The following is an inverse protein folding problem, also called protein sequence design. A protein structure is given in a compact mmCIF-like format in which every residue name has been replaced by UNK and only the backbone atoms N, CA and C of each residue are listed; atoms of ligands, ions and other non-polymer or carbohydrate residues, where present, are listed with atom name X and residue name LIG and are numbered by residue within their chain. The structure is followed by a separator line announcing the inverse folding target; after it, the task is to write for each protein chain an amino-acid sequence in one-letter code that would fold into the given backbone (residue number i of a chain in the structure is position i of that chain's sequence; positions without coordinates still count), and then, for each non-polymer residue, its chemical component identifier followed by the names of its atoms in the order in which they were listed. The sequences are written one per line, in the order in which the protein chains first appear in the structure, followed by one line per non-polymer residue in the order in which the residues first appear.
data_IF_262090223777
#
_entry.id   IF_262090223777
#
_cell.length_a   1.000
_cell.length_b   1.000
_cell.length_c   1.000
_cell.angle_alpha   90.00
_cell.angle_beta   90.00
_cell.angle_gamma   90.00
#
_symmetry.space_group_name_H-M   'P 1'
#
loop_
_entity.id
_entity.type
_entity.pdbx_description
1 polymer ?
#
# COMPACT_ATOMS: atom_id res chain seq x y z
N UNK A 1 14.91 25.53 7.66
CA UNK A 1 13.29 25.63 8.34
C UNK A 1 12.23 25.89 6.44
N UNK A 2 12.88 27.09 6.31
CA UNK A 2 12.01 27.38 4.76
C UNK A 2 11.98 25.98 3.49
N UNK A 3 12.82 25.63 3.05
CA UNK A 3 12.88 24.61 1.83
C UNK A 3 11.12 23.78 2.44
N UNK A 4 11.41 23.22 3.97
CA UNK A 4 9.88 22.55 4.08
C UNK A 4 8.65 23.38 3.85
N UNK A 5 8.43 24.40 4.04
CA UNK A 5 7.49 25.39 4.11
C UNK A 5 7.24 25.70 2.90
N UNK A 6 8.11 25.89 1.98
CA UNK A 6 8.04 25.88 0.43
C UNK A 6 7.48 24.64 -0.02
N UNK A 7 7.99 23.09 0.11
CA UNK A 7 7.76 22.25 -0.09
C UNK A 7 6.32 22.14 0.10
N UNK A 8 5.84 22.33 1.33
CA UNK A 8 4.25 21.91 1.63
C UNK A 8 3.26 22.67 1.14
N UNK A 9 3.02 24.08 0.82
CA UNK A 9 3.36 24.91 0.14
C UNK A 9 2.82 25.19 -0.86
N UNK A 10 3.78 24.32 -1.87
CA UNK A 10 3.47 24.02 -3.20
C UNK A 10 2.52 22.32 -3.60
N UNK A 11 3.22 21.99 -2.43
CA UNK A 11 2.07 20.37 -2.55
C UNK A 11 0.36 21.15 -2.19
N UNK A 12 0.10 21.75 -1.52
CA UNK A 12 -1.37 22.23 -0.88
C UNK A 12 -1.86 23.08 -2.53
N UNK A 13 -0.64 23.88 -3.24
CA UNK A 13 -1.14 24.87 -3.81
C UNK A 13 -1.59 23.87 -5.15
N UNK A 14 -1.27 22.94 -5.40
CA UNK A 14 -0.93 21.96 -6.86
C UNK A 14 -3.00 21.21 -6.44
N UNK A 15 -2.86 20.60 -5.01
CA UNK A 15 -3.75 20.21 -4.90
C UNK A 15 -5.00 20.84 -4.75
N UNK A 16 -4.50 21.92 -4.06
CA UNK A 16 -6.17 22.79 -4.37
C UNK A 16 -6.36 23.49 -5.51
N UNK A 17 -5.63 23.64 -6.76
CA UNK A 17 -6.02 23.85 -7.64
C UNK A 17 -6.32 22.85 -8.44
N UNK A 18 -6.08 21.60 -8.68
CA UNK A 18 -6.72 20.45 -9.09
C UNK A 18 -7.89 20.12 -8.34
N UNK A 19 -8.23 20.36 -7.23
CA UNK A 19 -9.63 20.37 -6.30
C UNK A 19 -10.45 21.15 -6.99
N UNK A 20 -10.23 22.27 -6.99
CA UNK A 20 -11.11 23.56 -7.94
C UNK A 20 -10.77 23.41 -9.19
N UNK A 21 -10.59 22.51 -9.91
CA UNK A 21 -10.47 22.66 -11.42
C UNK A 21 -11.80 21.73 -11.38
N UNK A 22 -11.59 20.35 -10.69
CA UNK A 22 -12.55 19.75 -10.68
C UNK A 22 -14.08 19.65 -10.37
N UNK A 23 -13.65 20.68 -9.09
CA UNK A 23 -14.96 20.93 -8.12
C UNK A 23 -15.96 22.28 -9.75
N UNK A 24 -15.04 22.87 -10.40
CA UNK A 24 -15.82 23.92 -11.67
C UNK A 24 -16.22 23.17 -12.72
N UNK A 25 -16.21 22.03 -12.89
CA UNK A 25 -16.17 21.33 -14.12
C UNK A 25 -17.50 20.82 -13.64
N UNK A 26 -17.97 19.96 -12.07
CA UNK A 26 -18.78 19.37 -11.39
C UNK A 26 -20.22 20.58 -11.42
N UNK A 27 -19.77 21.37 -11.20
CA UNK A 27 -20.70 22.88 -10.99
C UNK A 27 -21.62 23.20 -12.43
N UNK A 28 -20.86 23.00 -13.56
CA UNK A 28 -20.90 23.00 -14.91
C UNK A 28 -22.18 22.41 -15.63
N UNK A 29 -22.38 21.09 -14.33
CA UNK A 29 -23.11 20.12 -15.39
C UNK A 29 -22.56 19.33 -16.30
N UNK A 30 -21.42 19.04 -16.61
CA UNK A 30 -20.43 18.36 -17.18
C UNK A 30 -20.54 16.56 -16.63
N UNK A 31 -21.25 15.65 -17.20
CA UNK A 31 -21.17 14.29 -16.65
C UNK A 31 -19.97 13.96 -16.90
N UNK A 32 -18.89 14.36 -17.65
CA UNK A 32 -17.76 14.07 -17.94
C UNK A 32 -16.72 15.20 -18.02
N UNK A 33 -16.11 15.60 -16.55
CA UNK A 33 -15.21 16.58 -16.98
C UNK A 33 -13.53 15.58 -17.20
N UNK A 34 -13.17 16.56 -18.83
CA UNK A 34 -11.97 16.15 -19.38
C UNK A 34 -12.32 14.16 -19.88
N UNK A 35 -13.46 13.23 -19.70
CA UNK A 35 -13.70 12.10 -19.89
C UNK A 35 -13.33 11.18 -18.99
N UNK A 36 -13.48 11.82 -17.38
CA UNK A 36 -14.24 10.90 -16.06
C UNK A 36 -15.71 10.60 -15.66
N UNK A 37 -16.16 10.13 -15.82
CA UNK A 37 -17.23 9.31 -14.89
C UNK A 37 -17.18 9.34 -13.39
N UNK A 38 -18.52 9.04 -13.09
CA UNK A 38 -18.79 9.74 -11.29
C UNK A 38 -17.90 9.71 -10.00
N UNK A 39 -16.89 9.06 -10.24
CA UNK A 39 -15.82 8.76 -9.29
C UNK A 39 -14.64 9.79 -9.57
N UNK A 40 -14.64 11.39 -9.71
CA UNK A 40 -14.12 12.59 -9.51
C UNK A 40 -14.23 13.17 -8.18
N UNK A 41 -15.94 13.16 -7.80
CA UNK A 41 -16.31 13.65 -6.69
C UNK A 41 -15.49 13.40 -5.31
N UNK A 42 -15.09 12.29 -4.81
CA UNK A 42 -14.63 11.72 -3.49
C UNK A 42 -12.98 12.02 -3.92
N UNK A 43 -12.32 12.01 -5.16
CA UNK A 43 -11.00 12.45 -5.13
C UNK A 43 -10.75 14.32 -5.15
N UNK A 44 -11.83 15.01 -5.18
CA UNK A 44 -12.22 16.46 -5.17
C UNK A 44 -11.80 16.35 -3.37
N UNK A 45 -13.15 15.88 -2.94
CA UNK A 45 -13.02 16.32 -1.65
C UNK A 45 -11.92 15.66 -0.76
N UNK A 46 -11.49 13.97 -1.38
CA UNK A 46 -9.96 13.89 -0.40
C UNK A 46 -9.44 15.43 -0.69
N UNK A 47 -8.87 15.99 -1.68
CA UNK A 47 -7.86 16.97 -1.79
C UNK A 47 -8.48 18.00 -1.23
N UNK A 48 -9.41 18.48 -0.98
CA UNK A 48 -9.71 19.96 -0.33
C UNK A 48 -9.84 19.30 1.49
N UNK A 49 -10.27 18.49 1.96
CA UNK A 49 -9.91 17.64 2.99
C UNK A 49 -8.39 17.58 3.51
N UNK A 50 -7.94 17.23 2.08
CA UNK A 50 -6.18 16.91 2.46
C UNK A 50 -5.46 18.15 2.80
N UNK A 51 -5.88 19.62 2.15
CA UNK A 51 -5.65 20.80 2.29
C UNK A 51 -5.69 21.50 3.67
N UNK A 52 -6.77 21.22 3.82
CA UNK A 52 -7.39 21.31 5.64
C UNK A 52 -6.49 20.46 6.64
N UNK A 53 -6.74 19.33 6.47
CA UNK A 53 -5.41 18.34 7.18
C UNK A 53 -4.05 19.18 6.83
N UNK A 54 -3.46 19.49 6.48
CA UNK A 54 -2.07 20.21 6.23
C UNK A 54 -1.91 21.05 6.84
N UNK A 55 -2.65 22.31 6.73
CA UNK A 55 -3.37 23.28 7.53
C UNK A 55 -3.67 23.06 8.64
N UNK A 56 -3.91 21.94 9.14
CA UNK A 56 -4.55 21.93 10.71
C UNK A 56 -3.43 21.22 11.73
N UNK A 57 -1.92 21.06 11.19
CA UNK A 57 -0.97 20.13 11.68
C UNK A 57 -1.15 18.78 12.15
N UNK A 58 -2.53 18.40 11.82
CA UNK A 58 -3.43 17.19 12.29
C UNK A 58 -2.22 15.97 11.80
N UNK A 59 -1.64 15.12 12.20
CA UNK A 59 -0.44 14.42 12.28
C UNK A 59 -0.96 12.74 11.37
N UNK A 60 -2.95 12.87 11.96
CA UNK A 60 -3.55 11.58 11.58
C UNK A 60 -3.91 11.82 10.30
N UNK A 61 -4.48 13.11 10.01
CA UNK A 61 -5.44 13.63 8.96
C UNK A 61 -4.63 13.68 7.83
N UNK A 62 -3.41 13.70 7.94
CA UNK A 62 -1.87 13.72 6.61
C UNK A 62 -1.89 12.22 6.39
N UNK A 63 -1.51 11.68 7.82
CA UNK A 63 -1.88 10.00 7.36
C UNK A 63 -3.02 9.26 6.56
N UNK A 64 -4.37 9.60 7.08
CA UNK A 64 -5.62 9.75 6.51
C UNK A 64 -5.40 10.02 4.92
N UNK A 65 -5.04 10.82 4.30
CA UNK A 65 -4.76 11.32 3.35
C UNK A 65 -4.11 10.62 2.28
N UNK A 66 -2.98 10.66 2.76
CA UNK A 66 -1.91 9.54 2.20
C UNK A 66 -2.37 7.82 1.92
N UNK A 67 -3.05 7.69 2.98
CA UNK A 67 -3.81 6.86 2.51
C UNK A 67 -4.81 6.61 1.54
N UNK A 68 -5.56 7.86 1.56
CA UNK A 68 -6.90 7.91 0.35
C UNK A 68 -5.81 7.76 -1.05
N UNK A 69 -4.84 8.95 -1.02
CA UNK A 69 -4.43 8.93 -2.27
C UNK A 69 -3.80 7.91 -2.60
N UNK A 70 -3.05 6.92 -1.75
CA UNK A 70 -2.11 5.74 -2.12
C UNK A 70 -3.73 4.91 -2.82
N UNK A 71 -4.88 4.64 -2.18
CA UNK A 71 -6.31 3.72 -2.13
C UNK A 71 -6.73 3.89 -4.08
N UNK A 72 -6.60 5.76 -3.98
CA UNK A 72 -6.84 6.20 -5.51
C UNK A 72 -6.44 5.67 -6.50
N UNK A 73 -4.98 5.24 -6.47
CA UNK A 73 -3.66 4.73 -7.35
C UNK A 73 -3.83 3.62 -7.34
N UNK A 74 -5.22 2.47 -7.05
CA UNK A 74 -4.64 1.01 -6.72
C UNK A 74 -4.80 0.29 -8.11
N UNK A 75 -4.92 1.18 -9.02
CA UNK A 75 -4.69 0.30 -10.57
C UNK A 75 -3.59 1.36 -11.48
N UNK A 76 -2.56 1.52 -10.40
CA UNK A 76 -1.16 2.74 -11.12
C UNK A 76 -0.47 1.18 -10.96
N UNK A 77 -0.40 0.42 -10.60
CA UNK A 77 0.86 -0.86 -10.79
C UNK A 77 0.38 -2.16 -11.77
N UNK A 78 -0.90 -1.99 -12.31
CA UNK A 78 -1.67 -2.80 -13.72
C UNK A 78 -1.16 -2.07 -14.71
N UNK A 79 -1.22 -0.61 -14.64
CA UNK A 79 -0.54 0.02 -15.70
C UNK A 79 0.89 0.22 -15.87
N UNK A 80 1.33 0.20 -14.52
CA UNK A 80 3.05 0.08 -14.97
C UNK A 80 3.43 -1.31 -15.45
N UNK A 81 3.04 -2.53 -15.35
CA UNK A 81 2.92 -3.87 -15.73
C UNK A 81 2.47 -3.99 -17.15
N UNK A 82 1.39 -3.05 -17.53
CA UNK A 82 1.22 -3.48 -18.90
C UNK A 82 2.44 -2.05 -19.92
N UNK A 83 2.47 -0.93 -19.16
CA UNK A 83 3.20 0.30 -19.86
C UNK A 83 4.82 -0.87 -20.12
N UNK A 84 5.13 -1.85 -19.20
CA UNK A 84 6.62 -2.24 -19.33
C UNK A 84 6.61 -3.83 -20.08
N UNK A 85 5.48 -4.42 -20.36
CA UNK A 85 5.42 -5.34 -21.37
C UNK A 85 4.68 -5.13 -22.46
N UNK A 86 4.36 -4.01 -22.86
CA UNK A 86 3.50 -3.67 -24.20
C UNK A 86 3.79 -2.36 -25.05
N UNK A 87 4.50 -1.74 -23.41
CA UNK A 87 4.80 0.03 -24.00
C UNK A 87 3.53 0.67 -24.03
N UNK A 88 2.46 0.36 -24.08
CA UNK A 88 1.27 1.18 -23.78
C UNK A 88 0.66 1.28 -22.18
N UNK A 89 -0.69 2.07 -22.16
CA UNK A 89 -1.49 2.11 -21.20
C UNK A 89 -2.52 1.64 -21.95
N UNK A 90 -3.53 1.05 -21.48
CA UNK A 90 -5.08 1.13 -21.93
C UNK A 90 -5.78 0.95 -20.65
N UNK A 91 -7.13 1.62 -21.87
CA UNK A 91 -8.34 1.10 -20.58
C UNK A 91 -8.97 -0.20 -20.43
N UNK A 92 -9.92 -0.75 -19.88
CA UNK A 92 -10.92 -1.53 -19.91
C UNK A 92 -11.69 -2.26 -21.79
N UNK A 93 -11.33 -1.41 -22.51
CA UNK A 93 -12.31 -1.36 -23.37
C UNK A 93 -10.61 -1.23 -24.59
N UNK A 94 -9.44 -1.22 -23.98
CA UNK A 94 -8.19 -1.52 -25.28
C UNK A 94 -8.20 -0.09 -25.58
N UNK A 95 -8.84 1.18 -25.34
CA UNK A 95 -8.81 2.52 -25.39
C UNK A 95 -7.30 2.80 -24.81
N UNK A 96 -5.93 3.68 -25.48
CA UNK A 96 -5.13 4.68 -25.01
C UNK A 96 -5.98 5.52 -23.71
N UNK A 97 -5.13 4.83 -22.55
CA UNK A 97 -5.70 5.86 -21.01
C UNK A 97 -4.31 6.66 -20.26
N UNK A 98 -3.18 7.01 -21.38
CA UNK A 98 -2.47 7.84 -20.59
C UNK A 98 -2.49 8.99 -20.11
N UNK A 99 -3.70 9.73 -20.30
CA UNK A 99 -4.28 10.24 -18.95
C UNK A 99 -4.77 9.82 -17.25
N UNK A 100 -5.47 8.57 -17.74
CA UNK A 100 -5.92 8.01 -16.22
C UNK A 100 -4.50 7.53 -15.84
N UNK A 101 -3.79 6.48 -16.54
CA UNK A 101 -2.18 6.26 -15.74
C UNK A 101 -1.44 7.65 -15.26
N UNK A 102 -1.07 9.02 -16.13
CA UNK A 102 -0.42 10.20 -15.62
C UNK A 102 -1.07 10.50 -13.88
N UNK A 103 -2.57 10.20 -14.17
CA UNK A 103 -3.30 10.89 -12.72
C UNK A 103 -2.87 9.97 -11.49
N UNK A 104 -3.02 8.93 -11.86
CA UNK A 104 -2.59 7.76 -10.69
C UNK A 104 -1.51 7.96 -10.34
N UNK A 105 -0.56 8.11 -10.67
CA UNK A 105 1.05 8.25 -11.13
C UNK A 105 0.93 9.44 -10.36
N UNK A 106 0.15 10.49 -10.35
CA UNK A 106 0.30 11.99 -9.65
C UNK A 106 -0.26 11.62 -8.32
N UNK A 107 -1.38 10.85 -8.30
CA UNK A 107 -2.09 10.82 -6.52
C UNK A 107 -0.95 9.73 -6.01
N UNK A 108 -0.16 8.86 -6.55
CA UNK A 108 0.40 7.67 -6.05
C UNK A 108 1.62 8.91 -5.25
N UNK A 109 2.21 9.90 -5.94
CA UNK A 109 3.70 10.44 -6.12
C UNK A 109 3.01 11.80 -4.61
N UNK A 110 2.11 12.10 -4.99
CA UNK A 110 1.64 13.10 -3.64
C UNK A 110 1.15 12.11 -2.97
N UNK A 111 0.77 10.96 -2.60
CA UNK A 111 0.82 10.12 -1.04
C UNK A 111 2.25 9.68 -0.48
N UNK A 112 2.95 9.27 -1.76
CA UNK A 112 4.53 8.86 -1.22
C UNK A 112 5.10 10.17 -0.69
N UNK A 113 5.07 11.62 -1.38
CA UNK A 113 5.85 12.65 -0.13
C UNK A 113 5.01 13.20 0.85
N UNK A 114 4.15 12.89 0.94
CA UNK A 114 3.32 13.04 2.54
C UNK A 114 3.76 12.18 3.19
N UNK A 115 4.09 10.67 3.20
CA UNK A 115 4.64 10.02 4.04
C UNK A 115 5.51 10.11 4.08
N UNK A 116 7.02 10.40 3.17
CA UNK A 116 7.81 10.93 3.50
C UNK A 116 8.19 12.25 4.50
N UNK A 117 7.28 13.12 3.73
CA UNK A 117 7.71 14.15 5.16
C UNK A 117 7.22 13.83 6.26
N UNK A 118 6.40 12.79 6.60
CA UNK A 118 5.67 12.52 8.25
C UNK A 118 6.78 11.62 8.66
N UNK A 119 7.52 10.61 8.24
CA UNK A 119 8.67 9.26 8.58
C UNK A 119 9.84 9.93 9.10
N UNK A 120 10.43 11.26 8.35
CA UNK A 120 11.64 11.82 8.76
C UNK A 120 12.00 12.22 10.08
N UNK A 121 12.24 10.57 10.71
CA UNK A 121 12.53 11.00 12.38
C UNK A 121 14.07 10.24 12.50
N UNK A 122 15.01 11.02 12.47
CA UNK A 122 16.37 9.60 12.58
C UNK A 122 16.41 9.39 13.86
N UNK A 123 15.92 8.21 14.54
CA UNK A 123 16.30 7.95 15.72
C UNK A 123 17.69 6.96 15.15
N UNK A 124 18.83 8.02 16.71
CA UNK A 124 20.16 7.50 16.47
C UNK A 124 19.90 6.25 17.88
N UNK A 125 20.63 5.02 17.23
CA UNK A 125 20.14 4.02 18.52
C UNK A 125 20.98 2.72 17.92
N UNK A 126 20.98 1.85 18.88
CA UNK A 126 21.72 0.52 18.52
C UNK A 126 20.50 -0.22 17.52
N UNK A 127 20.82 -0.95 16.99
CA UNK A 127 19.75 -2.07 15.50
C UNK A 127 19.93 -2.84 16.31
N UNK A 128 18.64 -3.59 16.62
CA UNK A 128 18.39 -5.27 17.31
C UNK A 128 19.00 -6.04 16.00
N UNK A 129 19.52 -7.22 17.00
CA UNK A 129 19.60 -8.05 15.95
C UNK A 129 18.77 -9.21 15.47
N UNK A 130 19.15 -9.61 14.10
CA UNK A 130 17.95 -10.06 13.37
C UNK A 130 16.93 -11.54 13.74
N UNK A 131 15.67 -11.23 13.97
CA UNK A 131 15.32 -12.75 14.40
C UNK A 131 13.92 -12.49 13.57
N UNK A 132 13.73 -14.07 14.13
CA UNK A 132 12.01 -14.27 13.60
C UNK A 132 11.55 -13.44 14.46
N UNK A 133 10.07 -13.48 14.07
CA UNK A 133 8.86 -12.73 14.35
C UNK A 133 8.02 -13.73 15.77
N UNK A 134 7.31 -13.39 16.50
CA UNK A 134 6.71 -14.18 17.60
C UNK A 134 5.71 -15.01 16.73
N UNK A 135 5.60 -16.19 16.91
CA UNK A 135 4.56 -17.11 16.34
C UNK A 135 3.27 -17.17 15.59
N UNK A 136 2.57 -16.20 16.27
CA UNK A 136 1.39 -15.39 15.92
C UNK A 136 1.01 -14.93 15.27
N UNK A 137 2.26 -14.06 14.71
CA UNK A 137 2.73 -13.16 13.85
C UNK A 137 3.17 -13.96 12.14
N UNK A 138 4.13 -15.22 12.89
CA UNK A 138 4.23 -16.10 11.45
C UNK A 138 2.82 -17.05 11.30
N UNK A 139 2.04 -17.26 11.80
CA UNK A 139 0.66 -18.00 11.47
C UNK A 139 0.31 -16.68 10.92
N UNK A 140 -0.24 -15.62 11.03
CA UNK A 140 -0.97 -14.53 10.45
C UNK A 140 -0.31 -14.51 8.97
N UNK A 141 1.11 -14.48 8.51
CA UNK A 141 1.77 -14.39 7.80
C UNK A 141 1.66 -15.58 6.99
N UNK A 142 1.41 -17.04 6.73
CA UNK A 142 0.99 -18.08 6.39
C UNK A 142 -0.29 -17.97 5.88
N UNK A 143 -1.32 -17.46 6.91
CA UNK A 143 -3.11 -17.41 6.73
C UNK A 143 -2.84 -16.34 5.81
N UNK A 144 -2.07 -15.09 5.61
CA UNK A 144 -2.04 -13.96 4.36
C UNK A 144 -1.46 -14.83 2.97
N UNK A 145 -0.45 -15.69 3.00
CA UNK A 145 -0.41 -15.69 1.54
C UNK A 145 -1.36 -17.10 1.22
N UNK A 146 -1.80 -17.95 2.03
CA UNK A 146 -2.85 -18.48 1.85
C UNK A 146 -4.25 -18.00 1.29
N UNK A 147 -4.21 -16.86 1.66
CA UNK A 147 -5.57 -16.41 0.50
C UNK A 147 -5.38 -16.12 -0.55
N UNK A 148 -4.22 -16.20 -1.08
CA UNK A 148 -4.08 -15.99 -2.83
C UNK A 148 -4.87 -17.49 -3.16
N UNK A 149 -5.29 -18.50 -2.55
CA UNK A 149 -5.40 -19.84 -2.71
C UNK A 149 -6.45 -19.62 -3.88
N UNK A 150 -7.63 -19.26 -2.98
CA UNK A 150 -8.81 -19.34 -3.69
C UNK A 150 -8.57 -18.35 -5.24
N UNK A 151 -8.40 -17.02 -4.99
CA UNK A 151 -7.89 -16.12 -6.59
C UNK A 151 -6.85 -17.24 -7.59
N UNK A 152 -5.91 -17.44 -6.96
CA UNK A 152 -4.95 -18.36 -8.17
C UNK A 152 -5.54 -19.67 -8.16
N UNK A 153 -6.08 -19.96 -7.87
CA UNK A 153 -7.08 -21.30 -8.47
C UNK A 153 -8.29 -21.30 -9.42
N UNK A 154 -9.01 -20.07 -8.82
CA UNK A 154 -10.01 -20.09 -10.00
C UNK A 154 -8.82 -19.55 -11.38
N UNK A 155 -8.09 -18.59 -11.76
CA UNK A 155 -7.61 -18.57 -12.16
C UNK A 155 -6.68 -19.93 -13.15
N UNK A 156 -6.24 -20.49 -12.22
CA UNK A 156 -5.55 -21.05 -12.87
C UNK A 156 -6.48 -22.74 -13.25
N UNK A 157 -7.12 -22.89 -12.97
CA UNK A 157 -8.88 -23.70 -13.55
C UNK A 157 -9.38 -23.03 -14.53
N UNK A 158 -9.47 -21.57 -15.18
CA UNK A 158 -9.58 -20.87 -16.14
C UNK A 158 -8.97 -21.41 -17.00
N UNK A 159 -7.32 -21.25 -16.98
CA UNK A 159 -6.44 -21.51 -17.65
C UNK A 159 -6.62 -22.98 -18.00
N UNK A 160 -6.76 -24.05 -17.81
CA UNK A 160 -7.01 -25.44 -18.01
C UNK A 160 -8.67 -25.08 -18.42
N UNK A 161 -9.11 -24.50 -18.71
CA UNK A 161 -10.45 -24.38 -19.42
C UNK A 161 -11.50 -25.38 -18.77
N UNK A 162 -11.66 -24.56 -17.63
CA UNK A 162 -12.99 -25.94 -16.37
C UNK A 162 -14.39 -25.27 -16.75
N UNK A 163 -15.07 -25.60 -17.51
CA UNK A 163 -16.42 -24.57 -17.70
C UNK A 163 -17.62 -24.08 -16.78
N UNK A 164 -18.06 -23.43 -16.95
CA UNK A 164 -18.58 -22.46 -15.82
C UNK A 164 -17.44 -21.48 -14.84
N UNK A 165 -16.49 -22.12 -15.12
CA UNK A 165 -16.28 -20.37 -13.89
C UNK A 165 -16.53 -19.07 -14.87
N UNK A 166 -16.12 -19.08 -15.99
CA UNK A 166 -16.49 -17.76 -16.91
C UNK A 166 -17.27 -17.69 -18.21
N UNK A 167 -18.56 -16.92 -18.26
CA UNK A 167 -19.52 -16.72 -19.64
C UNK A 167 -19.00 -17.06 -20.74
N UNK A 168 -17.85 -16.07 -21.07
CA UNK A 168 -16.98 -16.24 -21.79
C UNK A 168 -15.95 -16.60 -22.17
N UNK A 169 -15.37 -17.13 -21.12
CA UNK A 169 -14.15 -18.36 -21.36
C UNK A 169 -13.14 -17.42 -20.98
N UNK A 170 -12.43 -16.91 -20.00
CA UNK A 170 -11.48 -15.84 -20.03
C UNK A 170 -10.17 -17.18 -19.90
N UNK A 171 -9.59 -16.62 -20.80
CA UNK A 171 -8.21 -17.55 -20.50
C UNK A 171 -7.36 -16.36 -20.19
N UNK A 172 -6.08 -16.56 -19.69
CA UNK A 172 -5.04 -15.70 -19.17
C UNK A 172 -4.24 -15.83 -20.03
N UNK A 173 -3.81 -14.76 -20.55
CA UNK A 173 -3.28 -14.69 -22.13
C UNK A 173 -1.68 -15.04 -20.94
N UNK A 174 -0.74 -14.96 -21.69
CA UNK A 174 0.84 -15.83 -21.65
C UNK A 174 1.02 -14.91 -20.55
N UNK A 175 1.04 -13.39 -20.87
CA UNK A 175 1.86 -12.28 -19.97
C UNK A 175 1.12 -12.09 -18.51
N UNK A 176 -0.62 -12.14 -18.51
CA UNK A 176 -1.20 -12.21 -17.12
C UNK A 176 -0.74 -13.51 -16.41
N UNK A 177 -0.83 -14.59 -17.00
CA UNK A 177 -0.01 -15.64 -16.36
C UNK A 177 1.22 -15.50 -16.06
N UNK A 178 1.95 -14.62 -16.13
CA UNK A 178 2.95 -14.89 -16.27
C UNK A 178 3.36 -13.09 -14.47
N UNK A 179 2.50 -12.18 -15.25
CA UNK A 179 2.12 -11.02 -14.30
C UNK A 179 1.42 -12.15 -13.03
N UNK A 180 0.88 -12.96 -12.90
CA UNK A 180 -0.10 -13.49 -12.08
C UNK A 180 1.47 -14.22 -11.26
N UNK A 181 2.14 -15.52 -11.87
CA UNK A 181 3.03 -16.11 -10.79
C UNK A 181 3.89 -15.47 -10.07
N UNK A 182 4.85 -14.29 -11.05
CA UNK A 182 5.51 -13.40 -10.15
C UNK A 182 5.23 -12.16 -9.43
N UNK A 183 3.91 -12.02 -9.17
CA UNK A 183 3.11 -11.38 -8.79
C UNK A 183 2.56 -11.87 -7.29
N UNK A 184 2.13 -13.04 -7.50
CA UNK A 184 2.08 -14.13 -6.00
C UNK A 184 3.36 -14.35 -5.23
N UNK A 185 4.01 -14.80 -6.47
CA UNK A 185 5.96 -15.24 -5.59
C UNK A 185 6.51 -13.81 -4.80
N UNK A 186 6.35 -12.68 -5.27
CA UNK A 186 6.53 -11.15 -4.69
C UNK A 186 6.01 -10.90 -3.91
N UNK A 187 4.64 -11.19 -3.62
CA UNK A 187 3.92 -10.87 -2.66
C UNK A 187 3.77 -11.60 -1.38
N UNK A 188 4.56 -13.35 -1.76
CA UNK A 188 4.82 -14.18 -1.03
C UNK A 188 5.86 -13.87 0.17
N UNK A 189 7.14 -13.69 -1.07
CA UNK A 189 8.33 -12.88 -0.52
C UNK A 189 8.20 -11.82 0.38
N UNK A 190 7.29 -10.77 -0.07
CA UNK A 190 7.32 -9.61 0.86
C UNK A 190 6.84 -9.78 1.92
N UNK A 191 5.95 -10.39 2.35
CA UNK A 191 5.05 -11.19 3.66
C UNK A 191 5.82 -11.77 4.59
N UNK A 192 6.65 -12.92 4.24
CA UNK A 192 7.64 -13.58 4.31
C UNK A 192 8.40 -12.93 5.12
N UNK A 193 9.68 -12.27 4.04
CA UNK A 193 10.29 -11.08 4.54
C UNK A 193 10.08 -10.36 5.71
N UNK A 194 8.58 -9.58 6.09
CA UNK A 194 8.50 -9.03 7.26
C UNK A 194 8.78 -9.85 8.25
N UNK A 195 8.27 -11.51 8.54
CA UNK A 195 8.69 -12.16 10.00
C UNK A 195 9.36 -12.86 9.96
N UNK A 196 10.32 -13.50 8.94
CA UNK A 196 11.85 -14.25 8.59
C UNK A 196 13.23 -13.09 8.88
N UNK A 197 14.14 -13.80 9.44
CA UNK A 197 15.15 -12.81 9.92
C UNK A 197 15.95 -12.25 8.79
N UNK A 198 15.37 -12.85 7.46
CA UNK A 198 15.96 -12.50 6.34
C UNK A 198 15.66 -11.12 5.28
N UNK A 199 14.26 -10.39 6.16
CA UNK A 199 14.01 -9.23 5.50
C UNK A 199 15.22 -8.14 6.76
N UNK A 200 15.28 -8.87 7.93
CA UNK A 200 16.53 -7.90 8.47
C UNK A 200 18.17 -7.46 7.75
N UNK A 201 18.56 -9.39 7.56
CA UNK A 201 19.93 -9.32 7.12
C UNK A 201 19.43 -10.25 5.83
N UNK A 202 20.30 -9.26 4.73
CA UNK A 202 20.40 -10.56 3.45
C UNK A 202 20.87 -11.82 3.53
N UNK A 203 20.51 -12.90 3.40
CA UNK A 203 20.27 -13.72 3.21
C UNK A 203 21.81 -14.52 2.24
N UNK A 204 22.62 -15.80 2.46
CA UNK A 204 23.46 -15.76 2.11
C UNK A 204 23.21 -16.34 0.44
N UNK A 205 22.72 -16.44 0.04
CA UNK A 205 22.43 -16.52 -1.27
C UNK A 205 22.33 -15.71 -2.08
N UNK A 206 22.19 -14.42 -1.92
CA UNK A 206 22.46 -13.15 -2.40
C UNK A 206 23.54 -12.76 -1.91
N UNK A 207 24.67 -13.00 -2.76
CA UNK A 207 26.45 -13.27 -3.18
C UNK A 207 26.89 -12.17 -2.66
N UNK A 208 25.90 -11.24 -3.28
CA UNK A 208 26.72 -9.80 -3.17
C UNK A 208 26.38 -8.88 -1.44
N UNK A 209 25.05 -9.23 -1.20
CA UNK A 209 24.57 -8.70 -0.15
C UNK A 209 24.45 -9.29 0.91
N UNK A 210 25.11 -10.88 0.97
CA UNK A 210 25.33 -11.57 2.56
C UNK A 210 25.49 -10.87 3.37
N UNK A 211 24.87 -11.21 4.80
CA UNK A 211 25.49 -10.61 5.57
C UNK A 211 24.82 -9.33 6.13
N UNK A 212 24.62 -8.54 5.01
CA UNK A 212 24.55 -6.98 5.19
C UNK A 212 23.22 -6.97 5.78
N UNK A 213 22.80 -5.63 6.67
CA UNK A 213 21.20 -5.22 7.24
C UNK A 213 20.97 -4.69 5.81
N UNK A 214 19.54 -5.09 5.58
CA UNK A 214 18.71 -4.97 4.80
C UNK A 214 18.03 -3.30 5.26
N UNK A 215 17.94 -2.40 4.49
CA UNK A 215 17.54 -0.80 4.41
C UNK A 215 16.12 -1.35 5.34
N UNK A 216 15.90 -0.69 6.49
CA UNK A 216 14.39 -0.86 6.83
C UNK A 216 13.39 -0.12 5.92
N UNK A 217 13.49 0.66 5.02
CA UNK A 217 12.49 1.09 4.33
C UNK A 217 12.55 0.07 3.01
N UNK A 218 13.13 -0.35 3.03
CA UNK A 218 13.18 -1.37 1.64
C UNK A 218 11.53 -2.64 1.53
N UNK A 219 11.66 -3.13 2.89
CA UNK A 219 10.44 -4.13 3.01
C UNK A 219 9.13 -3.25 3.71
N UNK A 220 9.42 -1.72 3.83
CA UNK A 220 8.09 -1.41 4.67
C UNK A 220 7.47 -0.57 3.76
N UNK A 221 8.26 0.61 2.38
CA UNK A 221 7.36 0.88 1.60
C UNK A 221 6.44 0.18 1.09
N UNK A 222 6.96 -0.64 0.17
CA UNK A 222 6.42 -1.31 -0.60
C UNK A 222 4.81 -2.01 0.22
N UNK A 223 4.91 -2.08 1.73
CA UNK A 223 3.84 -2.46 2.21
C UNK A 223 2.50 -1.59 2.59
N UNK A 224 3.56 -0.97 2.68
CA UNK A 224 2.75 0.81 3.20
C UNK A 224 1.61 1.53 1.92
N UNK A 225 2.27 1.10 0.68
CA UNK A 225 1.76 1.30 -0.50
C UNK A 225 0.84 0.60 -1.09
N UNK A 226 1.23 -1.22 -0.87
CA UNK A 226 0.37 -1.94 -0.88
C UNK A 226 -1.27 -2.54 -0.03
N UNK A 227 -0.67 -2.38 0.89
CA UNK A 227 -1.36 -3.20 2.07
C UNK A 227 -3.41 -1.80 2.22
N UNK A 228 -2.72 -0.91 2.35
CA UNK A 228 -4.43 -0.33 2.16
C UNK A 228 -4.98 -0.29 1.12
N UNK A 229 -4.60 -0.21 -0.31
CA UNK A 229 -4.98 -0.58 -1.59
C UNK A 229 -6.04 -1.87 -1.55
N UNK A 230 -4.77 -3.22 -1.09
CA UNK A 230 -5.35 -4.45 -1.05
C UNK A 230 -6.76 -4.09 -0.49
N UNK A 231 -6.72 -3.71 0.98
CA UNK A 231 -7.69 -3.78 1.87
C UNK A 231 -8.71 -3.54 2.01
N UNK A 232 -9.18 -2.07 1.26
CA UNK A 232 -9.78 -1.09 0.84
C UNK A 232 -10.70 -1.85 -0.53
N UNK A 233 -9.94 -2.38 -1.54
CA UNK A 233 -10.60 -3.01 -2.89
C UNK A 233 -11.09 -4.24 -2.45
N UNK A 234 -10.40 -5.06 -1.60
CA UNK A 234 -11.04 -6.41 -1.22
C UNK A 234 -12.55 -6.40 -0.34
N UNK A 235 -12.35 -5.25 0.27
CA UNK A 235 -13.73 -4.99 1.55
C UNK A 235 -14.81 -4.45 0.77
N UNK A 236 -14.47 -3.21 -0.53
CA UNK A 236 -15.08 -3.00 -1.48
C UNK A 236 -16.05 -4.00 -2.05
N UNK A 237 -14.97 -4.77 -2.61
CA UNK A 237 -15.43 -6.04 -3.76
C UNK A 237 -16.18 -7.20 -2.64
N UNK A 238 -15.97 -7.14 -1.47
CA UNK A 238 -17.03 -7.73 -0.87
C UNK A 238 -18.08 -7.05 -0.59
N UNK A 239 -18.31 -6.15 -0.18
CA UNK A 239 -19.33 -5.36 -0.05
C UNK A 239 -20.41 -5.63 -1.32
N UNK A 240 -20.08 -5.20 -2.75
CA UNK A 240 -20.02 -5.81 -3.96
C UNK A 240 -20.85 -6.82 -4.13
N UNK A 241 -20.38 -7.70 -3.72
CA UNK A 241 -20.57 -9.19 -3.94
C UNK A 241 -21.75 -9.57 -2.93
N UNK A 242 -21.59 -9.20 -1.91
CA UNK A 242 -22.44 -9.07 -1.09
C UNK A 242 -24.60 -8.47 -1.77
N UNK A 243 -24.03 -7.50 -2.18
CA UNK A 243 -24.85 -6.58 -2.63
C UNK A 243 -25.41 -7.33 -4.23
N UNK A 244 -24.75 -7.83 -5.08
CA UNK A 244 -25.39 -8.75 -6.27
C UNK A 244 -25.50 -10.03 -5.57
N UNK A 245 -24.95 -11.17 -4.60
CA UNK A 245 -25.65 -12.10 -4.42
C UNK A 245 -28.06 -12.06 -3.58
N UNK A 246 -27.40 -10.50 -2.84
CA UNK A 246 -29.17 -10.12 -2.43
C UNK A 246 -29.71 -9.56 -3.54
N UNK A 247 -29.26 -9.85 -4.75
CA UNK A 247 -30.08 -9.31 -5.79
C UNK A 247 -30.33 -7.57 -6.02
N UNK A 248 -29.64 -6.77 -5.00
CA UNK A 248 -29.39 -5.16 -5.04
C UNK A 248 -28.73 -4.81 -6.15
N UNK A 249 -27.60 -5.06 -6.64
CA UNK A 249 -27.06 -5.16 -7.80
C UNK A 249 -27.46 -6.05 -9.00
N UNK A 250 -27.01 -5.52 -10.07
CA UNK A 250 -27.01 -7.03 -11.38
C UNK A 250 -25.62 -6.45 -11.96
N UNK A 251 -25.44 -7.49 -12.73
CA UNK A 251 -23.97 -7.61 -13.47
C UNK A 251 -24.48 -8.23 -15.09
N UNK A 252 -24.03 -7.45 -15.93
CA UNK A 252 -24.79 -7.74 -17.43
C UNK A 252 -26.27 -8.65 -17.12
N UNK A 253 -26.97 -8.30 -16.50
CA UNK A 253 -28.48 -8.67 -16.25
C UNK A 253 -28.63 -9.84 -15.42
N UNK A 254 -27.82 -10.54 -14.98
CA UNK A 254 -27.87 -11.15 -13.54
C UNK A 254 -27.39 -10.89 -12.24
N UNK A 255 -28.02 -11.75 -11.14
CA UNK A 255 -28.44 -11.59 -10.16
C UNK A 255 -27.40 -12.87 -9.22
N UNK A 256 -27.34 -12.39 -7.82
CA UNK A 256 -27.14 -13.45 -7.27
C UNK A 256 -25.84 -14.27 -7.12
N UNK A 257 -26.01 -15.47 -6.99
CA UNK A 257 -24.87 -16.26 -7.01
C UNK A 257 -24.01 -16.67 -8.55
N UNK A 258 -25.18 -16.73 -9.47
CA UNK A 258 -24.76 -16.88 -11.07
C UNK A 258 -24.00 -15.44 -11.15
N UNK A 259 -24.00 -14.43 -10.72
CA UNK A 259 -23.46 -12.84 -10.94
C UNK A 259 -22.18 -12.77 -9.92
N UNK A 260 -22.26 -14.04 -9.03
CA UNK A 260 -21.52 -13.81 -7.96
C UNK A 260 -20.49 -14.46 -7.95
N UNK A 261 -20.34 -15.89 -8.80
CA UNK A 261 -19.31 -17.10 -8.85
C UNK A 261 -17.98 -17.02 -10.02
N UNK A 262 -18.60 -15.63 -10.35
CA UNK A 262 -17.49 -15.36 -11.29
C UNK A 262 -15.72 -14.91 -10.68
N UNK A 263 -15.62 -13.53 -10.37
CA UNK A 263 -14.92 -13.08 -9.15
C UNK A 263 -15.06 -12.91 -7.96
N UNK A 264 -16.28 -13.03 -7.36
CA UNK A 264 -17.18 -12.40 -6.27
C UNK A 264 -16.27 -12.86 -4.94
N UNK A 265 -16.17 -14.17 -4.81
CA UNK A 265 -15.57 -14.37 -3.27
C UNK A 265 -13.91 -14.43 -3.51
N UNK A 266 -13.52 -14.89 -4.26
CA UNK A 266 -11.89 -15.22 -4.25
C UNK A 266 -11.18 -14.10 -4.12
N UNK A 267 -12.00 -13.16 -5.07
CA UNK A 267 -11.16 -11.90 -5.04
C UNK A 267 -10.87 -11.29 -3.52
N UNK A 268 -12.35 -10.55 -3.15
CA UNK A 268 -12.28 -9.87 -1.82
C UNK A 268 -11.64 -10.45 -0.68
N UNK A 269 -11.38 -12.37 -0.33
CA UNK A 269 -10.82 -12.74 0.39
C UNK A 269 -9.12 -12.67 0.64
N UNK A 270 -8.76 -12.61 -0.99
CA UNK A 270 -7.35 -13.04 -1.26
C UNK A 270 -6.87 -11.14 -0.79
N UNK A 271 -7.58 -10.34 -1.60
CA UNK A 271 -7.27 -8.87 -1.21
C UNK A 271 -7.27 -8.58 0.09
N UNK A 272 -8.26 -8.53 0.63
CA UNK A 272 -8.45 -7.93 1.91
C UNK A 272 -7.81 -8.77 3.11
N UNK A 273 -7.52 -10.71 2.95
CA UNK A 273 -7.00 -11.40 3.70
C UNK A 273 -5.53 -10.45 3.81
N UNK A 274 -4.90 -10.67 2.67
CA UNK A 274 -3.90 -10.68 2.43
C UNK A 274 -3.24 -9.28 2.66
N UNK A 275 -3.71 -8.04 2.52
CA UNK A 275 -3.74 -6.53 2.87
C UNK A 275 -3.63 -6.46 4.28
N UNK A 276 -4.64 -7.50 5.28
CA UNK A 276 -4.53 -6.78 6.44
C UNK A 276 -3.50 -8.05 7.40
N UNK A 277 -3.06 -9.14 6.69
CA UNK A 277 -2.09 -9.87 6.80
C UNK A 277 -0.89 -8.81 7.27
N UNK A 278 -0.21 -8.38 5.70
CA UNK A 278 0.46 -7.02 5.63
C UNK A 278 0.48 -6.36 6.91
N UNK A 279 -0.38 -5.52 7.03
CA UNK A 279 -0.63 -4.44 7.87
C UNK A 279 -0.13 -5.22 9.60
N UNK A 280 -0.64 -6.16 9.84
CA UNK A 280 -0.24 -6.67 11.15
C UNK A 280 1.50 -6.92 10.96
N UNK A 281 1.80 -7.89 9.88
CA UNK A 281 3.37 -8.07 9.85
C UNK A 281 3.67 -6.97 10.08
N UNK A 282 3.73 -5.74 9.06
CA UNK A 282 4.35 -4.29 8.69
C UNK A 282 4.81 -3.55 10.55
N UNK A 283 3.89 -4.05 11.13
CA UNK A 283 3.23 -3.49 12.15
C UNK A 283 4.20 -3.92 13.28
N UNK A 284 4.69 -5.40 13.04
CA UNK A 284 5.17 -6.07 13.76
C UNK A 284 6.73 -6.17 13.26
N UNK A 285 7.28 -5.72 11.96
CA UNK A 285 8.49 -5.76 11.71
C UNK A 285 8.90 -4.33 12.03
N UNK A 286 8.00 -3.42 12.22
CA UNK A 286 8.52 -2.05 12.26
C UNK A 286 9.07 -2.05 13.90
N UNK A 287 8.17 -2.61 14.61
CA UNK A 287 8.05 -2.72 16.45
C UNK A 287 9.89 -3.37 16.87
N UNK A 288 10.23 -4.51 15.75
CA UNK A 288 11.12 -5.84 15.83
C UNK A 288 12.64 -4.63 15.28
N UNK A 289 12.36 -3.58 14.15
CA UNK A 289 13.57 -2.99 14.00
C UNK A 289 13.62 -1.32 13.97
N UNK A 290 12.77 -0.99 15.37
CA UNK A 290 13.18 0.43 15.88
C UNK A 290 14.98 -0.10 16.77
N UNK A 291 15.32 1.32 16.97
CA UNK A 291 16.63 1.06 17.52
C UNK A 291 15.95 1.04 18.77
N UNK A 292 17.02 0.84 19.66
CA UNK A 292 16.93 0.95 21.17
C UNK A 292 17.68 2.02 21.17
N UNK A 293 17.11 2.95 22.25
CA UNK A 293 17.68 4.03 22.71
C UNK A 293 19.22 3.34 23.72
N UNK A 294 20.53 3.98 23.46
CA UNK A 294 21.29 3.90 23.92
C UNK A 294 20.86 4.36 25.71
N UNK A 295 20.71 3.82 26.40
CA UNK A 295 20.59 3.99 28.08
C UNK A 295 22.66 4.36 28.15
N UNK A 296 23.35 5.34 28.14
CA UNK A 296 23.92 5.68 28.66
C UNK A 296 24.15 4.41 29.68
N UNK A 297 25.23 4.01 30.47
CA UNK A 297 25.25 3.76 32.07
C UNK A 297 25.04 4.79 32.34
N UNK A 298 24.17 5.14 33.79
CA UNK A 298 24.40 6.57 34.59
C UNK A 298 25.99 6.99 34.46
N UNK A 299 25.79 8.23 34.05
CA UNK A 299 27.16 8.79 33.89
C UNK A 299 27.96 8.44 35.55
N UNK A 300 28.86 7.70 35.78
CA UNK A 300 28.66 8.06 37.29
C UNK A 300 29.42 9.42 37.57
N UNK A 301 28.56 9.90 38.30
CA UNK A 301 28.69 10.94 39.11
C UNK A 301 29.67 11.09 39.97
N UNK A 302 30.84 11.26 39.00
CA UNK A 302 32.35 11.13 39.77
C UNK A 302 32.06 12.13 40.97
N UNK A 303 32.00 11.14 41.83
CA UNK A 303 32.85 11.60 43.21
C UNK A 303 33.30 13.10 42.78
N UNK A 304 32.96 14.08 42.84
CA UNK A 304 33.05 15.36 43.08
C UNK A 304 34.04 15.03 44.45
N UNK A 305 35.04 15.09 44.67
CA UNK A 305 36.17 15.03 45.60
C UNK A 305 35.42 16.24 46.52
N UNK A 306 34.78 15.69 47.45
CA UNK A 306 34.52 16.39 48.69
C UNK A 306 35.92 17.59 48.72
N UNK A 307 35.40 19.11 48.84
CA UNK A 307 36.39 19.64 49.14
C UNK A 307 36.98 19.55 50.22
N UNK A 308 38.51 19.07 50.67
CA UNK A 308 38.65 18.55 52.02
C UNK A 308 39.04 20.30 52.88
N UNK A 309 38.04 20.30 54.07
CA UNK A 309 38.76 21.05 54.59
C UNK A 309 40.05 21.35 55.09
N UNK A 310 40.82 22.35 54.20
CA UNK A 310 41.85 22.95 54.86
C UNK A 310 41.62 23.77 56.21
N UNK A 311 41.77 22.73 57.24
CA UNK A 311 41.93 23.51 58.62
C UNK A 311 43.44 23.51 58.74
N UNK A 312 44.27 24.53 59.15
CA UNK A 312 45.85 24.97 59.94
C UNK A 312 46.40 25.80 58.72
N UNK A 313 46.25 27.10 59.92
CA UNK A 313 47.42 27.55 60.34
C UNK A 313 46.99 29.28 60.27
#
# INVERSE_FOLDING_TARGET
MQLRVWVAGATAAFTALFGIGTGIGAFAGHDQFAGFPHAAWPGAAVLLLATAAVLTHRRWAAWTLAVVLLAGSCWLLLNLVELALTGTVTDRHGDPAWLAFLERLGLTTAGALLVATTVRRRTAGLRPLAHSAPARIRRIAYAGCAAWLPYGGVHLLGAFGVPGLEPEGFRPSPSMAIALCVGLSLAVFLLLGLVHPWGMVFPRWTILLAGRRVPRFLPIVPVWLIAPTFVLYGLGAGVYVMLLIGGVLHWHGRTGLDAAGYIGVAQPISFAGYGLALTVCAVSYQLRTRPTPVTLPPKLEAESPEPSSRTAL
#
